data_IF_212039337193
#
_entry.id   IF_212039337193
#
_cell.length_a   1.000
_cell.length_b   1.000
_cell.length_c   1.000
_cell.angle_alpha   90.00
_cell.angle_beta   90.00
_cell.angle_gamma   90.00
#
_symmetry.space_group_name_H-M   'P 1'
#
loop_
_entity.id
_entity.type
_entity.pdbx_description
1 polymer ?
#
# COMPACT_ATOMS: atom_id res chain seq x y z
N UNK A 1 -2.39 6.48 -1.76
CA UNK A 1 -1.70 6.98 -3.17
C UNK A 1 -2.21 6.86 -3.92
N UNK A 2 -2.94 7.70 -5.48
CA UNK A 2 -3.43 7.15 -6.27
C UNK A 2 -2.57 6.87 -7.64
N UNK A 3 -2.28 5.35 -7.80
CA UNK A 3 -2.00 4.63 -8.86
C UNK A 3 -2.07 4.66 -10.17
N UNK A 4 -2.05 4.51 -11.32
CA UNK A 4 -2.32 4.57 -12.37
C UNK A 4 -3.42 3.85 -12.77
N UNK A 5 -3.87 2.84 -11.81
CA UNK A 5 -4.88 1.73 -11.91
C UNK A 5 -5.91 1.33 -10.93
N UNK A 6 -5.31 1.92 -9.74
CA UNK A 6 -5.80 2.08 -8.36
C UNK A 6 -5.71 2.97 -6.93
N UNK A 7 -5.85 3.13 -6.25
CA UNK A 7 -5.33 3.53 -4.71
C UNK A 7 -4.67 2.49 -4.53
N UNK A 8 -3.58 2.77 -3.80
CA UNK A 8 -2.76 1.51 -2.94
C UNK A 8 -2.42 2.72 -1.70
N UNK A 9 -1.68 1.98 -0.24
CA UNK A 9 -1.22 1.97 0.59
C UNK A 9 0.37 1.84 -0.23
N UNK A 10 1.19 3.20 0.12
CA UNK A 10 2.75 3.23 0.17
C UNK A 10 2.91 2.73 1.52
N UNK A 11 4.57 2.08 1.69
CA UNK A 11 5.16 1.86 2.59
C UNK A 11 6.03 2.92 3.27
N UNK A 12 6.42 3.57 4.13
CA UNK A 12 7.00 4.56 5.11
C UNK A 12 8.45 4.40 4.12
N UNK A 13 9.27 5.05 3.76
CA UNK A 13 10.07 5.28 2.51
C UNK A 13 11.43 6.31 3.45
N UNK A 14 12.49 6.38 3.40
CA UNK A 14 13.47 7.26 3.71
C UNK A 14 14.62 7.06 2.58
N UNK A 15 14.88 8.64 2.06
CA UNK A 15 15.62 9.01 1.13
C UNK A 15 17.30 8.69 1.77
N UNK A 16 17.84 7.94 1.02
CA UNK A 16 19.36 7.73 1.58
C UNK A 16 20.24 8.85 0.77
N UNK A 17 22.08 9.08 1.47
CA UNK A 17 22.54 9.82 0.74
C UNK A 17 23.00 9.90 -0.74
N UNK A 18 21.80 8.79 -1.44
CA UNK A 18 22.66 8.85 -3.24
C UNK A 18 21.30 9.24 -3.95
N UNK A 19 20.55 9.49 -3.22
CA UNK A 19 19.53 9.87 -3.49
C UNK A 19 18.18 8.71 -3.72
N UNK A 20 18.34 7.93 -3.33
CA UNK A 20 17.64 6.41 -3.52
C UNK A 20 16.93 6.51 -2.61
N UNK A 21 15.88 6.23 -2.39
CA UNK A 21 14.26 6.23 -1.70
C UNK A 21 14.25 4.22 -0.92
N UNK A 22 14.47 4.19 -0.11
CA UNK A 22 14.53 2.75 0.82
C UNK A 22 13.36 2.59 1.72
N UNK A 23 12.25 1.84 1.43
CA UNK A 23 11.50 1.55 2.41
C UNK A 23 11.92 1.00 3.82
N UNK A 24 11.55 1.67 4.95
CA UNK A 24 12.39 1.82 6.35
C UNK A 24 11.72 0.71 6.96
N UNK A 25 9.95 0.60 6.73
CA UNK A 25 9.12 -1.33 6.94
C UNK A 25 8.56 -1.36 5.84
N UNK A 26 8.27 -3.01 5.27
CA UNK A 26 7.49 -3.56 4.66
C UNK A 26 6.98 -5.03 5.21
N UNK A 27 5.78 -4.78 5.10
CA UNK A 27 5.13 -6.03 5.52
C UNK A 27 5.78 -7.29 5.44
N UNK A 28 6.08 -8.39 5.97
CA UNK A 28 6.99 -9.99 5.72
C UNK A 28 5.54 -10.62 4.85
N UNK A 29 4.61 -10.80 5.26
CA UNK A 29 3.50 -11.39 5.08
C UNK A 29 2.12 -10.84 4.38
N UNK A 30 1.87 -11.40 3.14
CA UNK A 30 0.60 -10.98 2.48
C UNK A 30 -0.55 -10.68 3.38
N UNK A 31 -0.57 -11.59 3.86
CA UNK A 31 -2.16 -11.68 4.85
C UNK A 31 -2.02 -10.36 5.73
N UNK A 32 -0.93 -10.06 6.43
CA UNK A 32 -0.75 -8.85 7.54
C UNK A 32 -1.12 -7.89 6.42
N UNK A 33 -0.28 -7.51 5.51
CA UNK A 33 -0.06 -6.76 4.40
C UNK A 33 -1.82 -5.81 4.05
N UNK A 34 -2.25 -7.04 3.35
CA UNK A 34 -3.90 -7.48 2.91
C UNK A 34 -5.17 -6.12 4.21
N UNK A 35 -4.39 -7.25 5.34
CA UNK A 35 -5.06 -6.11 6.39
C UNK A 35 -4.83 -5.06 7.16
N UNK A 36 -3.75 -4.86 6.17
CA UNK A 36 -3.42 -3.48 6.76
C UNK A 36 -3.59 -2.11 5.76
N UNK A 37 -3.86 -2.47 4.37
CA UNK A 37 -4.00 -1.93 3.48
C UNK A 37 -5.91 -1.87 3.48
N UNK A 38 -6.46 -3.05 4.13
CA UNK A 38 -8.02 -2.86 4.15
C UNK A 38 -8.54 -2.05 5.15
N UNK A 39 -7.55 -1.69 6.39
CA UNK A 39 -8.18 -0.76 7.74
C UNK A 39 -7.83 0.67 6.86
N UNK A 40 -6.82 0.96 6.31
CA UNK A 40 -6.33 2.31 5.53
C UNK A 40 -7.10 2.96 5.03
N UNK A 41 -7.65 1.87 3.74
CA UNK A 41 -8.06 2.69 2.72
C UNK A 41 -9.60 2.46 3.16
N UNK A 42 -10.34 1.64 3.92
CA UNK A 42 -11.52 1.58 4.46
C UNK A 42 -12.06 2.86 4.86
N UNK A 43 -11.11 3.69 6.25
CA UNK A 43 -10.58 5.00 6.94
C UNK A 43 -10.57 5.47 6.26
N UNK A 44 -9.74 5.84 5.00
CA UNK A 44 -9.80 6.69 4.24
C UNK A 44 -11.13 7.03 3.46
N UNK A 45 -11.37 6.42 2.93
CA UNK A 45 -12.47 6.61 2.50
C UNK A 45 -13.62 6.52 3.24
N UNK A 46 -14.19 5.95 4.24
CA UNK A 46 -15.15 6.63 4.70
C UNK A 46 -14.95 8.24 5.37
N UNK A 47 -13.78 8.60 5.71
CA UNK A 47 -13.64 10.40 5.78
C UNK A 47 -13.86 10.79 4.20
N UNK A 48 -13.72 10.28 2.98
CA UNK A 48 -14.11 10.97 2.21
C UNK A 48 -15.84 10.66 1.31
N UNK A 49 -16.49 10.44 2.49
CA UNK A 49 -17.87 10.13 1.93
C UNK A 49 -18.40 9.06 0.82
N UNK A 50 -17.37 8.45 0.57
CA UNK A 50 -17.16 7.01 -0.68
C UNK A 50 -17.99 6.12 -0.29
N UNK A 51 -19.29 5.73 -0.35
CA UNK A 51 -19.77 4.42 0.37
C UNK A 51 -19.32 2.86 -1.40
N UNK A 52 -19.08 3.44 -1.63
CA UNK A 52 -18.90 2.36 -2.97
C UNK A 52 -17.46 1.70 -2.76
N UNK A 53 -17.94 0.37 -1.91
CA UNK A 53 -16.59 -0.64 -1.59
C UNK A 53 -16.82 -2.00 -2.78
N UNK A 54 -16.05 -1.46 -3.79
CA UNK A 54 -15.45 -2.58 -4.92
C UNK A 54 -15.07 -3.54 -4.22
N UNK A 55 -15.10 -4.85 -4.37
CA UNK A 55 -14.31 -5.86 -4.06
C UNK A 55 -12.45 -5.55 -4.36
N UNK A 56 -12.15 -5.84 -3.26
CA UNK A 56 -10.44 -5.39 -3.31
C UNK A 56 -9.84 -6.63 -4.33
N UNK A 57 -10.25 -6.14 -5.69
CA UNK A 57 -9.49 -7.36 -6.79
C UNK A 57 -8.01 -7.40 -6.17
N UNK A 58 -7.65 -9.02 -5.89
CA UNK A 58 -6.07 -8.48 -5.70
C UNK A 58 -5.40 -8.33 -6.26
N UNK A 59 -4.65 -6.83 -6.35
CA UNK A 59 -3.98 -6.41 -7.59
C UNK A 59 -2.69 -6.83 -6.70
N UNK A 60 -2.13 -7.63 -7.64
CA UNK A 60 -0.52 -7.90 -7.20
C UNK A 60 0.47 -6.46 -6.96
N UNK A 61 0.03 -5.66 -6.19
CA UNK A 61 0.71 -4.78 -6.40
C UNK A 61 2.67 -5.00 -5.44
N UNK A 62 3.09 -5.34 -6.33
CA UNK A 62 4.02 -5.98 -7.07
C UNK A 62 5.05 -6.87 -5.25
N UNK A 63 4.84 -7.94 -5.09
CA UNK A 63 5.46 -8.05 -3.92
C UNK A 63 7.12 -7.61 -4.51
N UNK A 64 7.62 -6.58 -3.77
CA UNK A 64 8.47 -5.96 -3.93
C UNK A 64 9.70 -6.94 -3.01
N UNK A 65 9.53 -8.47 -3.36
CA UNK A 65 10.59 -9.68 -2.42
C UNK A 65 11.69 -9.00 -2.66
N UNK A 66 12.61 -8.80 -1.90
CA UNK A 66 13.69 -8.42 -1.26
C UNK A 66 14.69 -8.74 -3.29
N UNK A 67 15.17 -7.45 -3.84
CA UNK A 67 15.91 -7.53 -4.36
C UNK A 67 17.14 -7.45 -3.51
N UNK A 68 18.22 -8.98 -3.15
CA UNK A 68 18.92 -8.76 -2.57
C UNK A 68 20.23 -8.70 -4.14
#
# INVERSE_FOLDING_TARGET
IQGKESLFVAMPSREVKNGEFRDTAHPIDNGFRLTMEQVILGKYKELMGEEHIPPIVDIPTEDLTFRA
#
